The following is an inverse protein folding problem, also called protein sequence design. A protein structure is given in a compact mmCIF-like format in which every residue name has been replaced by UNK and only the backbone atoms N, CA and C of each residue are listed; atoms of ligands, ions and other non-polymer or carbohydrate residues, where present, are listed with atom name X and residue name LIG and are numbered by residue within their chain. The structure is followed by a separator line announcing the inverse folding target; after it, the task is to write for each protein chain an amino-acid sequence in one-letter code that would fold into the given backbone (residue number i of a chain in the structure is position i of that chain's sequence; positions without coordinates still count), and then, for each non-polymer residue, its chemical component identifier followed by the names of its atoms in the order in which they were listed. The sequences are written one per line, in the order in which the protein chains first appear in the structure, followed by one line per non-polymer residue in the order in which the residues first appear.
data_IF_334109657836
#
_entry.id   IF_334109657836
#
_cell.length_a   1.000
_cell.length_b   1.000
_cell.length_c   1.000
_cell.angle_alpha   90.00
_cell.angle_beta   90.00
_cell.angle_gamma   90.00
#
_symmetry.space_group_name_H-M   'P 1'
#
loop_
_entity.id
_entity.type
_entity.pdbx_description
1 polymer ?
#
# COMPACT_ATOMS: atom_id res chain seq x y z
N UNK A 1 1.11 -2.56 -13.17
CA UNK A 1 0.48 -2.91 -13.05
C UNK A 1 0.94 -4.47 -12.06
N UNK A 2 1.50 -5.08 -12.45
CA UNK A 2 2.28 -6.30 -11.76
C UNK A 2 3.11 -5.26 -10.39
N UNK A 3 3.76 -4.88 -10.47
CA UNK A 3 4.95 -3.95 -9.40
C UNK A 3 3.83 -3.67 -8.46
N UNK A 4 2.56 -2.67 -8.77
CA UNK A 4 1.37 -1.95 -8.10
C UNK A 4 0.45 -3.00 -7.57
N UNK A 5 0.33 -4.11 -8.33
CA UNK A 5 -0.67 -4.95 -7.06
C UNK A 5 0.30 -6.02 -6.23
N UNK A 6 1.60 -6.24 -6.49
CA UNK A 6 2.26 -6.56 -5.55
C UNK A 6 2.61 -5.87 -4.05
N UNK A 7 2.81 -4.10 -4.42
CA UNK A 7 2.79 -3.22 -3.58
C UNK A 7 1.15 -3.37 -2.38
N UNK A 8 0.45 -3.54 -3.16
CA UNK A 8 -0.66 -3.61 -2.39
C UNK A 8 -1.14 -4.64 -1.53
N UNK A 9 -0.67 -5.85 -2.08
CA UNK A 9 -0.68 -6.96 -1.14
C UNK A 9 0.40 -7.12 -0.21
N UNK A 10 1.05 -6.16 -0.79
CA UNK A 10 2.42 -6.20 0.65
C UNK A 10 2.07 -5.31 1.33
N UNK A 11 1.23 -4.12 1.00
CA UNK A 11 1.46 -3.38 2.09
C UNK A 11 0.09 -3.46 3.06
N UNK A 12 -1.03 -4.06 2.76
CA UNK A 12 -2.36 -4.67 3.23
C UNK A 12 -2.05 -5.49 4.40
N UNK A 13 -0.63 -6.48 4.13
CA UNK A 13 -0.46 -8.23 4.48
C UNK A 13 -1.54 -9.04 3.86
N UNK A 14 -2.28 -9.19 2.33
CA UNK A 14 -3.00 -9.83 2.33
C UNK A 14 -2.45 -11.10 1.40
N UNK A 15 -1.07 -11.85 1.57
CA UNK A 15 -0.02 -12.28 1.20
C UNK A 15 0.28 -12.14 -0.13
N UNK A 16 0.96 -13.01 -1.04
CA UNK A 16 1.95 -12.76 -2.01
C UNK A 16 0.35 -13.04 -3.28
N UNK A 17 0.44 -11.88 -4.47
CA UNK A 17 -0.22 -11.93 -5.55
C UNK A 17 0.32 -13.37 -6.00
N UNK A 18 -0.44 -14.05 -7.04
CA UNK A 18 -0.33 -14.84 -7.79
C UNK A 18 0.01 -15.07 -9.33
N UNK A 19 1.67 -14.73 -9.70
CA UNK A 19 2.43 -14.71 -10.82
C UNK A 19 2.85 -15.88 -11.21
N UNK A 20 3.16 -15.64 -12.29
CA UNK A 20 4.54 -16.77 -13.00
C UNK A 20 5.43 -16.67 -12.19
N UNK A 21 6.47 -17.57 -12.29
CA UNK A 21 7.52 -17.33 -11.51
C UNK A 21 9.00 -16.79 -12.10
N UNK A 22 8.47 -16.36 -13.98
CA UNK A 22 9.57 -14.83 -14.42
C UNK A 22 8.89 -14.06 -13.79
N UNK A 23 7.75 -13.30 -13.70
CA UNK A 23 7.28 -12.24 -12.93
C UNK A 23 7.38 -11.91 -11.76
N UNK A 24 7.14 -13.00 -11.00
CA UNK A 24 7.49 -12.98 -9.57
C UNK A 24 8.96 -12.17 -9.01
N UNK A 25 9.69 -12.86 -9.71
CA UNK A 25 11.14 -12.46 -9.80
C UNK A 25 11.60 -11.38 -9.91
N UNK A 26 11.31 -10.77 -11.07
CA UNK A 26 11.29 -9.19 -11.52
C UNK A 26 10.52 -8.45 -10.79
N UNK A 27 9.34 -8.98 -10.55
CA UNK A 27 9.08 -7.70 -9.35
C UNK A 27 9.27 -7.90 -7.79
N UNK A 28 9.94 -9.03 -7.56
CA UNK A 28 10.67 -8.83 -6.34
C UNK A 28 11.79 -7.80 -6.37
N UNK A 29 12.76 -8.17 -7.50
CA UNK A 29 13.86 -7.80 -7.91
C UNK A 29 13.60 -6.14 -8.00
N UNK A 30 12.50 -5.55 -8.65
CA UNK A 30 12.30 -4.21 -8.78
C UNK A 30 11.48 -3.64 -7.17
N UNK A 31 11.11 -4.64 -6.53
CA UNK A 31 10.49 -4.38 -4.91
C UNK A 31 11.79 -4.02 -3.82
N UNK A 32 12.90 -4.94 -4.04
CA UNK A 32 14.24 -4.71 -3.31
C UNK A 32 14.50 -3.38 -3.57
N UNK A 33 14.85 -2.89 -4.93
CA UNK A 33 15.29 -1.32 -5.10
C UNK A 33 14.32 -0.11 -4.53
N UNK A 34 13.21 -0.46 -4.17
CA UNK A 34 12.22 0.61 -4.24
C UNK A 34 11.92 0.99 -2.72
N UNK A 35 12.36 0.10 -2.28
CA UNK A 35 11.87 0.44 0.01
C UNK A 35 10.49 0.91 0.13
N UNK A 36 9.62 0.11 -0.07
CA UNK A 36 8.36 0.40 0.34
C UNK A 36 8.25 -0.22 1.54
N UNK A 37 7.77 0.29 2.73
CA UNK A 37 7.73 -0.13 3.81
C UNK A 37 6.34 -0.42 3.87
N UNK A 38 5.58 -1.75 4.04
CA UNK A 38 4.31 -1.99 4.86
C UNK A 38 3.71 -1.14 5.46
N UNK A 39 2.13 -1.28 5.34
CA UNK A 39 1.83 -0.18 6.71
C UNK A 39 1.63 -0.97 7.77
N UNK A 40 2.31 -1.90 8.57
CA UNK A 40 2.61 -2.36 9.77
C UNK A 40 3.85 -2.02 10.11
N UNK A 41 5.01 -1.64 9.20
CA UNK A 41 5.98 -1.23 9.25
C UNK A 41 5.88 0.38 9.78
N UNK A 42 5.54 0.84 8.90
CA UNK A 42 5.11 2.41 8.88
C UNK A 42 4.25 2.77 9.97
N UNK A 43 3.23 1.92 10.56
CA UNK A 43 2.61 2.63 11.35
C UNK A 43 2.36 1.03 12.35
N UNK A 44 3.38 0.88 13.39
CA UNK A 44 3.61 0.09 14.36
C UNK A 44 2.47 -0.32 15.56
N UNK A 45 2.07 0.94 16.04
CA UNK A 45 0.70 0.70 16.36
C UNK A 45 -0.60 1.50 15.78
N UNK A 46 -1.62 0.34 16.06
CA UNK A 46 -2.90 0.44 15.34
C UNK A 46 -3.70 1.54 15.67
N UNK A 47 -3.42 2.08 16.56
CA UNK A 47 -3.70 3.92 16.65
C UNK A 47 -3.24 4.48 15.64
N UNK A 48 -2.09 4.66 15.19
CA UNK A 48 -1.31 5.63 14.35
C UNK A 48 -1.54 5.21 13.16
N UNK A 49 -1.95 3.65 12.33
CA UNK A 49 -2.88 3.35 11.35
C UNK A 49 -4.25 3.65 10.75
N UNK A 50 -4.87 3.46 12.19
CA UNK A 50 -6.09 3.98 11.78
C UNK A 50 -6.34 5.80 11.92
N UNK A 51 -5.17 6.47 13.00
CA UNK A 51 -5.40 7.84 12.79
C UNK A 51 -4.88 8.28 11.24
N UNK A 52 -4.19 7.60 10.57
CA UNK A 52 -3.85 7.82 9.53
C UNK A 52 -5.00 7.72 8.39
N UNK A 53 -5.57 6.58 8.53
CA UNK A 53 -6.87 6.91 7.16
C UNK A 53 -7.71 7.89 7.70
N UNK A 54 -8.45 8.19 8.91
CA UNK A 54 -8.90 8.92 9.61
C UNK A 54 -8.89 10.35 8.49
N UNK A 55 -7.60 10.65 9.35
CA UNK A 55 -6.85 12.05 7.97
C UNK A 55 -7.16 12.25 7.04
N UNK A 56 -7.05 11.13 6.09
CA UNK A 56 -7.64 10.93 4.44
C UNK A 56 -8.52 11.01 4.24
N UNK A 57 -9.65 10.21 5.36
CA UNK A 57 -10.70 10.05 4.73
C UNK A 57 -11.70 11.66 4.94
N UNK A 58 -10.94 12.38 6.05
CA UNK A 58 -11.58 13.66 5.98
C UNK A 58 -11.29 14.95 5.11
N UNK A 59 -9.98 14.68 4.67
CA UNK A 59 -9.71 15.71 3.52
C UNK A 59 -10.31 14.63 2.00
N UNK A 60 -10.50 13.89 2.06
CA UNK A 60 -11.05 13.18 0.68
C UNK A 60 -12.60 13.90 0.64
N UNK A 61 -13.13 13.91 1.99
CA UNK A 61 -14.62 14.88 1.96
C UNK A 61 -14.80 15.99 1.58
N UNK A 62 -13.65 16.50 2.70
CA UNK A 62 -12.93 18.02 2.53
C UNK A 62 -13.14 18.57 1.08
N UNK A 63 -12.44 17.27 0.40
CA UNK A 63 -12.11 17.93 -1.20
C UNK A 63 -13.20 17.70 -2.08
N UNK A 64 -13.89 16.52 -1.91
CA UNK A 64 -15.06 16.25 -2.77
C UNK A 64 -16.40 17.63 -2.11
N UNK A 65 -16.87 17.92 -1.29
CA UNK A 65 -17.54 19.13 -0.72
C UNK A 65 -17.26 20.82 -1.11
N UNK A 66 -15.84 20.88 -1.63
CA UNK A 66 -15.36 21.97 -2.31
C UNK A 66 -15.68 21.80 -3.80
N UNK A 67 -15.25 20.71 -4.55
CA UNK A 67 -15.40 20.83 -5.88
C UNK A 67 -16.77 20.96 -6.75
N UNK A 68 -17.81 20.32 -5.13
CA UNK A 68 -19.25 20.49 -5.66
C UNK A 68 -19.96 21.60 -6.23
#
# INVERSE_FOLDING_TARGET
MAATLYEQHYRIDWGLPRFSPALMAATQDYMAQTLIPSYYQQYPQQTDLIGHFQRQTTRLLEHQNHVG
#
